data_IF_394025264904
#
_entry.id   IF_394025264904
#
_cell.length_a   1.000
_cell.length_b   1.000
_cell.length_c   1.000
_cell.angle_alpha   90.00
_cell.angle_beta   90.00
_cell.angle_gamma   90.00
#
_symmetry.space_group_name_H-M   'P 1'
#
loop_
_entity.id
_entity.type
_entity.pdbx_description
1 polymer ?
#
# COMPACT_ATOMS: atom_id res chain seq x y z
N UNK A 1 7.09 10.16 23.75
CA UNK A 1 6.58 10.78 22.97
C UNK A 1 7.87 11.16 21.66
N UNK A 2 7.38 10.73 20.08
CA UNK A 2 8.21 11.08 18.90
C UNK A 2 8.57 12.53 18.76
N UNK A 3 9.69 12.57 18.35
CA UNK A 3 9.89 13.99 18.27
C UNK A 3 9.24 15.03 17.30
N UNK A 4 9.13 15.29 17.14
CA UNK A 4 8.03 16.58 16.57
C UNK A 4 8.65 17.09 15.38
N UNK A 5 9.94 17.37 15.33
CA UNK A 5 10.38 17.54 13.91
C UNK A 5 10.46 16.29 12.83
N UNK A 6 10.83 15.12 13.04
CA UNK A 6 10.44 13.64 13.06
C UNK A 6 9.24 13.88 12.08
N UNK A 7 8.32 14.16 13.02
CA UNK A 7 6.66 13.63 12.56
C UNK A 7 6.45 14.72 10.98
N UNK A 8 6.83 16.38 11.69
CA UNK A 8 6.60 16.98 10.46
C UNK A 8 7.11 16.41 8.97
N UNK A 9 8.57 16.13 9.42
CA UNK A 9 9.32 15.81 8.18
C UNK A 9 8.82 14.12 7.67
N UNK A 10 8.27 13.55 8.35
CA UNK A 10 7.54 12.51 8.02
C UNK A 10 6.43 12.50 6.81
N UNK A 11 5.45 13.58 7.79
CA UNK A 11 4.09 13.94 6.95
C UNK A 11 4.58 14.78 5.99
N UNK A 12 5.37 15.86 5.68
CA UNK A 12 5.80 16.33 4.38
C UNK A 12 6.06 15.29 2.86
N UNK A 13 7.40 14.53 3.43
CA UNK A 13 7.43 13.46 2.60
C UNK A 13 6.72 12.50 2.11
N UNK A 14 5.59 12.02 3.03
CA UNK A 14 4.21 11.98 2.67
C UNK A 14 3.29 12.08 1.48
N UNK A 15 2.91 13.37 1.99
CA UNK A 15 2.58 14.97 0.96
C UNK A 15 2.89 14.69 -0.62
N UNK A 16 4.32 15.26 -0.27
CA UNK A 16 5.10 14.90 -1.51
C UNK A 16 5.13 13.28 -2.37
N UNK A 17 5.00 11.97 -2.34
CA UNK A 17 4.66 11.29 -2.65
C UNK A 17 3.23 10.75 -3.13
N UNK A 18 2.47 11.53 -2.47
CA UNK A 18 0.62 11.53 -2.71
C UNK A 18 1.08 12.32 -3.91
N UNK A 19 1.71 13.84 -3.92
CA UNK A 19 1.04 14.52 -4.79
C UNK A 19 1.92 14.31 -6.37
N UNK A 20 2.76 13.28 -6.28
CA UNK A 20 3.69 12.78 -7.57
C UNK A 20 3.06 11.33 -8.11
N UNK A 21 2.22 11.03 -6.85
CA UNK A 21 1.68 9.47 -7.65
C UNK A 21 2.31 8.02 -6.86
N UNK A 22 3.17 8.66 -5.74
CA UNK A 22 4.56 7.30 -6.05
C UNK A 22 4.07 7.31 -4.45
N UNK A 23 2.96 7.36 -3.61
CA UNK A 23 2.43 6.92 -2.70
C UNK A 23 1.88 5.60 -2.89
N UNK A 24 1.90 4.56 -2.60
CA UNK A 24 1.45 2.88 -2.43
C UNK A 24 0.81 2.41 -1.54
N UNK A 25 -0.66 2.27 -2.02
CA UNK A 25 -1.28 1.06 -1.02
C UNK A 25 -1.11 0.03 -1.55
N UNK A 26 -1.64 -1.33 0.08
CA UNK A 26 -1.51 -2.95 -0.17
C UNK A 26 -2.55 -2.98 -0.36
N UNK A 27 -2.74 -3.81 -1.27
CA UNK A 27 -4.17 -4.48 -1.71
C UNK A 27 -3.95 -5.54 -0.49
N UNK A 28 -4.90 -6.07 0.55
CA UNK A 28 -4.96 -6.90 1.06
C UNK A 28 -6.15 -8.11 0.58
N UNK A 29 -4.97 -9.35 0.56
CA UNK A 29 -5.35 -10.87 0.33
C UNK A 29 -6.26 -10.99 1.50
N UNK A 30 -7.58 -11.75 1.05
CA UNK A 30 -8.40 -12.62 1.74
C UNK A 30 -7.99 -13.74 1.67
N UNK A 31 -7.75 -14.48 1.08
CA UNK A 31 -7.07 -15.75 0.28
C UNK A 31 -5.77 -15.95 0.52
N UNK A 32 -5.21 -17.44 0.20
CA UNK A 32 -3.63 -18.09 0.21
C UNK A 32 -3.90 -17.14 -1.36
N UNK A 33 -1.76 -17.19 -0.77
CA UNK A 33 -1.63 -16.70 -2.22
C UNK A 33 -1.54 -17.83 -3.28
N UNK A 34 -2.21 -17.54 -4.57
CA UNK A 34 -1.89 -18.39 -5.58
C UNK A 34 -2.44 -17.85 -7.26
N UNK A 35 -2.98 -18.78 -8.15
CA UNK A 35 -3.28 -18.20 -9.54
C UNK A 35 -4.67 -17.51 -9.22
N UNK A 36 -5.32 -17.82 -8.58
CA UNK A 36 -6.68 -17.08 -8.29
C UNK A 36 -6.32 -16.05 -6.68
N UNK A 37 -6.83 -15.47 -6.74
CA UNK A 37 -6.95 -14.61 -5.30
C UNK A 37 -8.19 -14.07 -5.12
N UNK A 38 -8.35 -13.55 -3.55
CA UNK A 38 -9.52 -12.72 -3.28
C UNK A 38 -8.98 -11.28 -2.57
N UNK A 39 -9.16 -10.38 -3.66
CA UNK A 39 -9.07 -9.03 -2.71
C UNK A 39 -10.42 -8.24 -2.96
N UNK A 40 -10.75 -7.54 -1.94
CA UNK A 40 -12.11 -6.58 -1.50
C UNK A 40 -13.09 -7.93 -1.74
N UNK A 41 -13.26 -8.80 -1.35
CA UNK A 41 -14.00 -9.71 -1.77
C UNK A 41 -14.71 -10.47 -2.85
N UNK A 42 -13.53 -9.87 -4.43
CA UNK A 42 -13.49 -10.00 -5.49
C UNK A 42 -12.13 -11.25 -5.81
N UNK A 43 -12.83 -12.17 -6.60
CA UNK A 43 -12.16 -12.97 -6.83
C UNK A 43 -11.39 -12.24 -8.47
N UNK A 44 -9.80 -12.64 -8.06
CA UNK A 44 -9.05 -12.02 -9.53
C UNK A 44 -8.11 -13.01 -9.75
N UNK A 45 -7.73 -13.18 -11.19
CA UNK A 45 -6.74 -14.02 -11.36
C UNK A 45 -5.33 -12.72 -11.13
N UNK A 46 -3.92 -13.64 -10.67
CA UNK A 46 -2.82 -13.23 -9.99
C UNK A 46 -1.93 -13.14 -11.02
N UNK A 47 -1.58 -12.31 -11.28
CA UNK A 47 -0.84 -11.83 -12.06
C UNK A 47 0.36 -11.01 -12.04
N UNK A 48 0.52 -10.66 -10.25
CA UNK A 48 1.38 -9.70 -9.49
C UNK A 48 2.41 -10.86 -9.07
N UNK A 49 2.05 -12.17 -8.26
CA UNK A 49 2.42 -13.17 -7.95
C UNK A 49 3.86 -13.25 -8.38
N UNK A 50 5.09 -13.00 -7.44
CA UNK A 50 6.59 -13.93 -8.08
C UNK A 50 6.56 -15.06 -7.72
#
# INVERSE_FOLDING_TARGET
MSSKELTMYLEKELEQLKEKGLYNTIDVLESENGACIIVDGKKMINLASN
#
